data_IF_735145265197
#
_entry.id   IF_735145265197
#
_cell.length_a   1.000
_cell.length_b   1.000
_cell.length_c   1.000
_cell.angle_alpha   90.00
_cell.angle_beta   90.00
_cell.angle_gamma   90.00
#
_symmetry.space_group_name_H-M   'P 1'
#
loop_
_entity.id
_entity.type
_entity.pdbx_description
1 polymer ?
#
# COMPACT_ATOMS: atom_id res chain seq x y z
N UNK A 1 -9.16 -5.18 25.57
CA UNK A 1 -8.62 -4.92 24.54
C UNK A 1 -9.70 -6.63 23.46
N UNK A 2 -10.93 -6.35 23.15
CA UNK A 2 -11.06 -7.88 22.61
C UNK A 2 -10.08 -8.23 21.47
N UNK A 3 -9.61 -9.65 21.66
CA UNK A 3 -8.33 -10.27 20.83
C UNK A 3 -9.32 -10.97 19.67
N UNK A 4 -9.54 -10.62 18.39
CA UNK A 4 -9.80 -11.94 17.62
C UNK A 4 -8.50 -12.84 17.19
N UNK A 5 -8.84 -13.58 17.43
CA UNK A 5 -7.74 -15.37 17.04
C UNK A 5 -7.82 -15.96 15.61
N UNK A 6 -7.20 -15.72 14.92
CA UNK A 6 -7.30 -16.85 13.58
C UNK A 6 -5.83 -17.68 13.27
N UNK A 7 -6.24 -19.08 13.33
CA UNK A 7 -5.24 -19.85 13.12
C UNK A 7 -4.79 -20.07 11.38
N UNK A 8 -3.30 -19.53 11.20
CA UNK A 8 -3.18 -19.31 10.01
C UNK A 8 -2.26 -20.81 9.54
N UNK A 9 -2.74 -21.48 8.49
CA UNK A 9 -1.73 -22.25 7.80
C UNK A 9 -0.70 -21.54 6.67
N UNK A 10 0.12 -22.15 6.99
CA UNK A 10 1.57 -21.27 5.84
C UNK A 10 2.38 -22.38 5.68
N UNK A 11 3.23 -22.00 4.67
CA UNK A 11 4.44 -23.14 4.17
C UNK A 11 5.27 -22.88 4.64
N UNK A 12 6.00 -24.46 5.72
CA UNK A 12 7.03 -23.84 6.46
C UNK A 12 7.64 -22.97 6.64
N UNK A 13 8.45 -22.82 5.49
CA UNK A 13 9.42 -22.22 4.97
C UNK A 13 9.12 -20.39 5.24
N UNK A 14 8.12 -20.44 4.59
CA UNK A 14 7.22 -19.02 5.18
C UNK A 14 6.74 -18.34 6.15
N UNK A 15 6.54 -19.22 7.26
CA UNK A 15 6.44 -19.50 8.58
C UNK A 15 7.48 -18.69 9.42
N UNK A 16 8.94 -19.64 9.13
CA UNK A 16 10.48 -19.09 9.35
C UNK A 16 10.52 -17.61 8.91
N UNK A 17 10.25 -17.10 7.69
CA UNK A 17 10.29 -15.76 7.84
C UNK A 17 10.06 -15.19 8.17
N UNK A 18 8.64 -15.24 8.33
CA UNK A 18 7.45 -14.32 9.18
C UNK A 18 8.45 -13.82 11.05
N UNK A 19 9.02 -15.15 10.85
CA UNK A 19 9.04 -15.59 12.94
C UNK A 19 10.36 -14.68 13.11
N UNK A 20 11.33 -15.13 11.64
CA UNK A 20 12.54 -13.93 11.59
C UNK A 20 12.10 -12.31 11.50
N UNK A 21 11.19 -12.29 10.51
CA UNK A 21 10.97 -10.52 10.58
C UNK A 21 10.27 -9.93 11.86
N UNK A 22 9.54 -10.47 12.40
CA UNK A 22 8.63 -10.11 13.49
C UNK A 22 9.68 -9.93 14.31
N UNK A 23 11.14 -11.07 14.69
CA UNK A 23 12.51 -10.67 15.91
C UNK A 23 12.92 -9.50 15.14
N UNK A 24 13.34 -9.10 14.19
CA UNK A 24 13.99 -8.10 13.61
C UNK A 24 13.61 -6.82 13.75
N UNK A 25 11.40 -6.85 13.63
CA UNK A 25 10.69 -5.65 14.20
C UNK A 25 10.74 -5.19 15.32
N UNK A 26 11.40 -6.67 16.35
CA UNK A 26 10.93 -6.09 17.56
C UNK A 26 9.79 -6.30 18.21
N UNK A 27 8.62 -6.90 17.56
CA UNK A 27 7.17 -7.53 17.75
C UNK A 27 7.23 -9.40 17.90
N UNK A 28 5.83 -8.98 18.21
CA UNK A 28 5.28 -10.49 18.23
C UNK A 28 4.77 -10.83 16.80
N UNK A 29 4.80 -12.37 16.33
CA UNK A 29 4.45 -12.74 14.96
C UNK A 29 2.99 -12.11 14.94
N UNK A 30 1.95 -12.19 15.73
CA UNK A 30 0.78 -11.53 15.25
C UNK A 30 0.51 -9.94 15.62
N UNK A 31 1.64 -9.74 16.08
CA UNK A 31 2.02 -7.88 15.54
C UNK A 31 2.00 -7.53 14.79
N UNK A 32 3.28 -8.21 13.95
CA UNK A 32 4.17 -7.99 12.28
C UNK A 32 2.68 -8.49 11.75
N UNK A 33 1.77 -10.00 11.99
CA UNK A 33 1.49 -10.11 10.72
C UNK A 33 -0.11 -9.22 10.61
N UNK A 34 -0.49 -8.50 12.15
CA UNK A 34 -1.80 -7.39 12.04
C UNK A 34 -1.15 -6.61 11.09
N UNK A 35 -0.07 -5.55 11.55
CA UNK A 35 0.45 -4.92 10.86
C UNK A 35 0.89 -4.74 8.80
N UNK A 36 0.94 -5.92 8.91
CA UNK A 36 1.17 -6.49 7.49
C UNK A 36 -0.06 -6.14 6.60
N UNK A 37 -1.12 -7.57 7.38
CA UNK A 37 -2.70 -7.38 6.68
C UNK A 37 -3.51 -5.79 6.99
N UNK A 38 -3.14 -4.91 7.70
CA UNK A 38 -3.40 -3.57 7.93
C UNK A 38 -3.33 -2.80 6.61
N UNK A 39 -1.45 -2.81 6.32
CA UNK A 39 -1.28 -2.19 4.97
C UNK A 39 -1.66 -2.82 3.74
N UNK A 40 -1.94 -4.13 3.96
CA UNK A 40 -2.53 -4.77 2.35
C UNK A 40 -3.88 -4.44 2.51
N UNK A 41 -5.00 -4.13 3.43
CA UNK A 41 -6.21 -4.09 3.42
C UNK A 41 -6.30 -2.70 3.23
N UNK A 42 -5.88 -1.88 3.76
CA UNK A 42 -5.56 0.05 3.40
C UNK A 42 -5.30 0.28 2.11
N UNK A 43 -4.31 -0.63 1.91
CA UNK A 43 -3.62 -0.29 0.11
C UNK A 43 -5.20 -0.86 -0.90
N UNK A 44 -5.54 -1.87 -0.51
CA UNK A 44 -6.66 -2.37 -1.42
C UNK A 44 -7.97 -1.36 -1.26
N UNK A 45 -8.29 -0.56 -0.32
CA UNK A 45 -9.16 0.12 0.34
C UNK A 45 -9.26 1.53 -0.68
N UNK A 46 -7.65 1.72 -0.73
CA UNK A 46 -7.46 2.76 -1.42
C UNK A 46 -7.31 2.67 -2.53
N UNK A 47 -6.97 1.48 -3.16
CA UNK A 47 -7.46 1.67 -4.86
C UNK A 47 -8.86 1.82 -4.87
N UNK A 48 -10.28 0.83 -4.02
CA UNK A 48 -11.42 1.50 -4.57
C UNK A 48 -11.81 1.78 -4.74
N UNK A 49 -11.53 3.41 -3.59
CA UNK A 49 -11.86 4.60 -3.46
C UNK A 49 -11.14 5.74 -4.59
N UNK A 50 -10.38 5.29 -5.12
CA UNK A 50 -9.57 5.81 -5.88
C UNK A 50 -10.33 6.06 -7.61
N UNK A 51 -10.74 4.18 -7.66
CA UNK A 51 -11.71 3.40 -8.69
C UNK A 51 -13.12 3.97 -8.64
N UNK A 52 -13.30 4.49 -7.33
CA UNK A 52 -14.74 4.79 -7.46
C UNK A 52 -14.48 6.63 -7.40
N UNK A 53 -13.73 7.43 -7.03
CA UNK A 53 -13.54 8.58 -7.51
C UNK A 53 -13.60 9.08 -8.96
N UNK A 54 -12.86 8.37 -10.35
CA UNK A 54 -12.45 8.50 -11.24
C UNK A 54 -14.13 8.09 -12.01
N UNK A 55 -14.40 6.96 -11.49
CA UNK A 55 -16.11 6.76 -12.24
C UNK A 55 -16.51 7.92 -12.06
N UNK A 56 -16.59 8.43 -10.88
CA UNK A 56 -17.53 9.72 -10.70
C UNK A 56 -16.81 11.36 -11.30
N UNK A 57 -16.10 11.60 -11.23
CA UNK A 57 -15.71 13.05 -11.88
C UNK A 57 -14.55 12.80 -13.21
N UNK A 58 -14.23 11.51 -13.59
CA UNK A 58 -13.16 11.17 -14.49
C UNK A 58 -11.79 11.09 -13.96
N UNK A 59 -10.88 10.84 -15.46
CA UNK A 59 -9.72 11.39 -14.73
C UNK A 59 -9.20 12.38 -14.72
N UNK A 60 -7.88 13.06 -13.84
CA UNK A 60 -7.66 14.70 -13.64
C UNK A 60 -7.10 14.55 -15.26
N UNK A 61 -7.21 16.08 -15.61
CA UNK A 61 -7.20 16.58 -16.91
C UNK A 61 -5.52 17.58 -17.09
N UNK A 62 -5.07 17.74 -18.34
CA UNK A 62 -3.71 18.43 -18.38
C UNK A 62 -3.59 19.06 -17.55
N UNK A 63 -4.63 20.22 -17.34
CA UNK A 63 -4.25 21.58 -16.58
C UNK A 63 -3.85 21.38 -15.01
N UNK A 64 -4.86 20.45 -14.25
CA UNK A 64 -5.35 19.98 -13.40
C UNK A 64 -3.80 19.25 -13.04
N UNK A 65 -3.38 18.31 -13.35
CA UNK A 65 -2.09 17.15 -13.82
C UNK A 65 -0.66 18.47 -13.66
N UNK A 66 -0.55 19.57 -14.49
CA UNK A 66 -0.11 20.19 -14.50
C UNK A 66 0.18 21.51 -13.61
N UNK A 67 -1.16 21.64 -12.75
CA UNK A 67 -0.86 22.36 -11.62
C UNK A 67 -0.57 21.51 -10.42
N UNK A 68 -0.66 20.41 -10.29
CA UNK A 68 -0.24 19.09 -9.38
C UNK A 68 1.08 18.87 -9.46
N UNK A 69 1.64 19.19 -10.58
CA UNK A 69 3.18 18.90 -10.46
C UNK A 69 4.12 19.99 -10.33
N UNK A 70 3.09 21.43 -10.34
CA UNK A 70 3.85 22.36 -9.51
C UNK A 70 4.18 22.31 -8.35
N UNK A 71 2.84 22.31 -7.53
CA UNK A 71 2.35 22.36 -6.52
C UNK A 71 3.40 21.38 -5.67
N UNK A 72 3.73 19.70 -6.33
CA UNK A 72 4.12 18.85 -5.49
C UNK A 72 5.51 18.89 -5.86
N UNK A 73 6.52 19.97 -6.51
CA UNK A 73 7.51 19.89 -7.29
C UNK A 73 8.15 18.87 -7.93
N UNK A 74 7.56 18.18 -8.72
CA UNK A 74 7.62 16.68 -9.69
C UNK A 74 7.27 17.24 -11.18
N UNK A 75 8.56 17.91 -11.56
CA UNK A 75 8.74 18.99 -12.90
C UNK A 75 8.92 17.06 -13.64
N UNK A 76 7.96 17.60 -15.19
CA UNK A 76 7.46 16.11 -16.47
C UNK A 76 8.94 15.62 -16.65
N UNK A 77 9.83 15.13 -15.69
CA UNK A 77 11.01 14.90 -16.72
C UNK A 77 11.25 13.87 -17.96
N UNK A 78 10.41 12.84 -17.29
CA UNK A 78 10.64 11.47 -17.77
C UNK A 78 9.56 11.62 -19.12
N UNK A 79 9.17 12.40 -19.92
CA UNK A 79 8.60 12.68 -21.21
C UNK A 79 9.71 12.32 -22.47
N UNK A 80 10.96 12.98 -22.19
CA UNK A 80 12.25 13.20 -22.83
C UNK A 80 13.16 12.30 -23.44
N UNK A 81 13.02 10.98 -22.78
CA UNK A 81 14.11 10.06 -22.89
C UNK A 81 14.19 8.88 -23.97
N UNK A 82 12.48 9.23 -24.93
CA UNK A 82 12.97 8.54 -25.85
C UNK A 82 12.60 9.20 -27.18
N UNK A 83 14.17 9.31 -27.95
CA UNK A 83 14.11 10.03 -29.04
C UNK A 83 15.15 9.11 -29.90
#
# INVERSE_FOLDING_TARGET
>A
MKVDRLSVAMEPELGQAVRQAAARAGTSVSGWLSEAAAARVRNELLGAALDAWEAEDGPPGDEELDWAARVLGVDDGTRRSSG
#
